data_IF_483767695897
#
_entry.id   IF_483767695897
#
_cell.length_a   1.000
_cell.length_b   1.000
_cell.length_c   1.000
_cell.angle_alpha   90.00
_cell.angle_beta   90.00
_cell.angle_gamma   90.00
#
_symmetry.space_group_name_H-M   'P 1'
#
loop_
_entity.id
_entity.type
_entity.pdbx_description
1 polymer ?
#
# COMPACT_ATOMS: atom_id res chain seq x y z
N UNK A 1 5.59 6.74 -10.82
CA UNK A 1 6.18 5.57 -9.97
C UNK A 1 5.23 5.60 -8.49
N UNK A 2 5.08 6.05 -7.48
CA UNK A 2 3.86 6.42 -6.36
C UNK A 2 2.30 6.04 -6.66
N UNK A 3 2.13 6.52 -8.15
CA UNK A 3 0.60 5.98 -8.23
C UNK A 3 0.52 4.83 -8.63
N UNK A 4 0.86 4.15 -9.25
CA UNK A 4 1.00 2.36 -9.67
C UNK A 4 1.22 1.93 -8.22
N UNK A 5 2.11 2.44 -7.67
CA UNK A 5 2.07 1.85 -6.37
C UNK A 5 0.94 1.89 -4.83
N UNK A 6 0.06 2.94 -5.49
CA UNK A 6 -0.92 3.40 -4.47
C UNK A 6 -2.30 2.23 -5.48
N UNK A 7 -1.95 2.00 -6.96
CA UNK A 7 -2.91 1.43 -7.44
C UNK A 7 -2.72 0.02 -7.04
N UNK A 8 -2.13 -0.63 -6.78
CA UNK A 8 -1.16 -2.51 -6.20
C UNK A 8 -1.73 -2.19 -5.23
N UNK A 9 -1.50 -1.33 -4.17
CA UNK A 9 -1.82 -1.41 -2.66
C UNK A 9 -3.52 -1.52 -2.37
N UNK A 10 -4.29 -0.62 -3.43
CA UNK A 10 -5.92 -0.80 -3.34
C UNK A 10 -6.47 -2.02 -4.21
N UNK A 11 -5.77 -2.46 -5.04
CA UNK A 11 -6.53 -3.20 -5.85
C UNK A 11 -6.08 -4.54 -5.33
N UNK A 12 -4.93 -5.08 -4.60
CA UNK A 12 -4.70 -6.11 -4.08
C UNK A 12 -5.53 -6.54 -2.67
N UNK A 13 -5.68 -5.44 -2.25
CA UNK A 13 -6.24 -5.18 -0.88
C UNK A 13 -8.03 -5.42 -0.93
N UNK A 14 -8.63 -4.78 -1.93
CA UNK A 14 -10.05 -4.86 -2.35
C UNK A 14 -10.36 -6.25 -2.70
N UNK A 15 -9.34 -6.85 -3.83
CA UNK A 15 -9.70 -7.64 -4.59
C UNK A 15 -10.02 -9.35 -4.07
N UNK A 16 -9.85 -9.45 -2.55
CA UNK A 16 -9.62 -10.72 -1.55
C UNK A 16 -9.10 -12.02 -2.55
N UNK A 17 -7.98 -11.69 -3.74
CA UNK A 17 -7.47 -12.70 -4.39
C UNK A 17 -7.38 -13.76 -3.32
N UNK A 18 -6.69 -13.94 -2.23
CA UNK A 18 -6.41 -14.74 -1.44
C UNK A 18 -6.99 -15.09 -0.01
N UNK A 19 -7.05 -16.46 0.41
CA UNK A 19 -7.82 -16.69 1.32
C UNK A 19 -7.52 -16.02 2.73
N UNK A 20 -6.30 -15.79 2.97
CA UNK A 20 -5.77 -14.95 3.68
C UNK A 20 -4.63 -13.86 3.14
N UNK A 21 -3.98 -13.04 3.70
CA UNK A 21 -3.14 -12.52 3.74
C UNK A 21 -3.01 -11.43 2.80
N UNK A 22 -4.12 -10.98 2.01
CA UNK A 22 -4.63 -9.88 1.27
C UNK A 22 -3.75 -8.65 1.28
N UNK A 23 -3.66 -8.25 2.52
CA UNK A 23 -2.94 -6.61 3.10
C UNK A 23 -1.70 -6.58 3.09
N UNK A 24 -1.04 -8.09 3.92
CA UNK A 24 0.33 -8.23 3.69
C UNK A 24 1.10 -7.94 2.30
N UNK A 25 0.13 -9.14 1.34
CA UNK A 25 0.52 -9.33 -0.10
C UNK A 25 0.72 -7.51 -0.82
N UNK A 26 -0.41 -7.08 -0.61
CA UNK A 26 -0.50 -5.66 -1.17
C UNK A 26 0.72 -4.81 -0.82
N UNK A 27 0.86 -4.79 0.83
CA UNK A 27 2.04 -4.04 1.21
C UNK A 27 3.65 -4.73 0.45
N UNK A 28 3.73 -5.76 0.33
CA UNK A 28 5.00 -6.56 0.06
C UNK A 28 5.36 -6.20 -1.58
N UNK A 29 3.79 -6.46 -1.97
CA UNK A 29 3.92 -5.96 -3.89
C UNK A 29 4.14 -4.37 -3.57
N UNK A 30 3.61 -3.54 -3.18
CA UNK A 30 4.00 -2.15 -3.56
C UNK A 30 5.56 -1.73 -2.96
N UNK A 31 5.88 -2.47 -2.02
CA UNK A 31 7.54 -2.10 -1.60
C UNK A 31 8.42 -2.77 -2.78
N UNK A 32 7.85 -4.27 -3.04
CA UNK A 32 9.12 -4.59 -4.09
C UNK A 32 9.23 -4.00 -5.30
N UNK A 33 7.61 -3.11 -5.70
CA UNK A 33 7.68 -2.53 -6.84
C UNK A 33 8.57 -0.99 -6.90
N UNK A 34 8.32 -0.64 -5.53
CA UNK A 34 8.96 0.86 -5.50
C UNK A 34 10.44 0.38 -5.64
N UNK A 35 10.53 -0.34 -4.53
CA UNK A 35 12.41 -0.99 -4.70
C UNK A 35 13.14 -0.92 -5.78
N UNK A 36 12.27 -2.26 -6.94
CA UNK A 36 12.61 -2.21 -8.08
C UNK A 36 12.73 -0.78 -9.08
N UNK A 37 12.45 -0.24 -9.09
CA UNK A 37 12.48 0.79 -9.64
C UNK A 37 13.25 2.23 -9.05
N UNK A 38 14.34 1.65 -8.41
CA UNK A 38 14.83 2.98 -7.65
C UNK A 38 14.45 3.77 -6.15
N UNK A 39 13.28 3.16 -5.80
CA UNK A 39 12.52 4.56 -5.05
C UNK A 39 12.35 3.46 -3.61
N UNK A 40 12.45 3.96 -2.21
CA UNK A 40 11.96 3.15 -1.47
C UNK A 40 10.68 3.93 -0.74
N UNK A 41 9.65 2.68 0.24
CA UNK A 41 9.43 3.11 0.54
C UNK A 41 9.61 3.61 1.97
N UNK A 42 9.11 4.82 2.17
CA UNK A 42 9.68 5.63 3.79
C UNK A 42 8.84 5.25 4.73
N UNK A 43 7.56 4.73 4.63
CA UNK A 43 6.95 4.52 5.58
C UNK A 43 7.46 3.43 6.44
N UNK A 44 7.67 3.00 7.88
CA UNK A 44 8.27 2.11 8.76
C UNK A 44 6.59 1.39 9.02
N UNK A 45 7.65 -0.06 8.96
CA UNK A 45 6.93 -1.43 9.01
C UNK A 45 6.41 -1.06 10.62
N UNK A 46 4.85 -1.48 10.57
CA UNK A 46 4.27 -1.43 12.17
C UNK A 46 2.37 -0.99 12.12
N UNK A 47 2.49 -0.40 13.27
CA UNK A 47 0.87 -0.12 13.34
C UNK A 47 0.37 0.87 12.48
N UNK A 48 1.38 1.50 12.01
CA UNK A 48 0.83 2.67 10.94
C UNK A 48 0.31 2.04 9.51
N UNK A 49 1.02 1.26 9.36
CA UNK A 49 0.98 0.34 8.10
C UNK A 49 -0.31 -0.40 8.14
N UNK A 50 -0.17 -1.08 9.29
CA UNK A 50 -1.24 -1.89 9.59
C UNK A 50 -2.85 -0.67 9.45
N UNK A 51 -2.98 0.43 10.34
CA UNK A 51 -3.87 1.37 9.96
C UNK A 51 -4.16 1.88 8.89
N UNK A 52 -2.89 2.27 8.26
CA UNK A 52 -3.54 2.70 6.98
C UNK A 52 -4.02 1.41 5.90
N UNK A 53 -3.71 0.03 5.65
CA UNK A 53 -3.97 -0.93 4.96
C UNK A 53 -5.30 -1.24 5.49
N UNK A 54 -5.90 -0.81 6.69
CA UNK A 54 -7.20 -0.88 7.54
C UNK A 54 -8.03 0.06 6.46
N UNK A 55 -8.01 1.04 6.30
CA UNK A 55 -8.64 2.68 5.98
C UNK A 55 -8.86 2.30 4.27
N UNK A 56 -7.66 1.57 3.72
CA UNK A 56 -7.69 1.50 1.87
C UNK A 56 -8.41 0.46 1.71
N UNK A 57 -8.83 -0.73 2.28
CA UNK A 57 -9.81 -1.56 2.53
C UNK A 57 -11.34 -1.21 2.85
N UNK A 58 -11.64 -0.39 3.72
CA UNK A 58 -12.25 0.38 4.03
C UNK A 58 -13.01 1.41 2.89
N UNK A 59 -11.96 1.89 2.32
CA UNK A 59 -12.13 2.97 1.44
C UNK A 59 -12.33 4.43 2.34
N UNK A 60 -11.97 4.33 3.33
CA UNK A 60 -11.68 5.93 3.65
C UNK A 60 -10.34 6.23 3.78
N UNK A 61 -9.83 6.29 3.00
CA UNK A 61 -7.86 6.99 2.54
C UNK A 61 -8.61 7.04 0.61
N UNK A 62 -8.18 8.23 0.64
CA UNK A 62 -8.65 8.77 -1.14
C UNK A 62 -7.18 8.26 -1.94
N UNK A 63 -6.59 8.45 -3.35
CA UNK A 63 -5.65 8.17 -3.61
C UNK A 63 -4.13 9.37 -3.65
N UNK A 64 -5.26 10.42 -3.06
CA UNK A 64 -3.83 11.27 -2.69
C UNK A 64 -3.02 11.13 -1.73
N UNK A 65 -4.01 10.93 -0.63
CA UNK A 65 -3.73 10.57 0.90
C UNK A 65 -3.22 9.40 1.08
N UNK A 66 -3.12 8.47 0.24
CA UNK A 66 -2.29 7.02 -0.10
C UNK A 66 -1.16 7.09 -0.74
N UNK A 67 -0.89 8.65 -1.34
CA UNK A 67 0.00 8.54 -2.12
C UNK A 67 1.17 9.85 -1.15
N UNK A 68 0.85 10.01 -0.54
CA UNK A 68 1.13 11.26 0.74
C UNK A 68 1.71 10.18 1.73
N UNK A 69 1.38 9.40 1.76
CA UNK A 69 1.66 8.09 2.48
C UNK A 69 2.27 7.28 2.25
N UNK A 70 2.93 6.58 0.98
CA UNK A 70 3.89 5.87 0.72
C UNK A 70 5.15 6.71 0.18
N UNK A 71 5.03 8.25 0.28
CA UNK A 71 6.14 8.69 -0.34
C UNK A 71 6.48 9.34 1.85
N UNK A 72 5.95 9.05 2.62
CA UNK A 72 6.33 9.65 3.76
C UNK A 72 6.17 11.28 4.10
N UNK A 73 4.95 11.53 3.52
CA UNK A 73 4.80 12.92 3.62
C UNK A 73 4.20 13.68 4.44
#
# INVERSE_FOLDING_TARGET
MFNHAACLITGLTRAHAFASGNRRTAYLVAKSFLEENKSNLKVKDGEEAIAVLKRVREGSINEKELKAWLKGD
#
